data_IF_284618144780
#
_entry.id   IF_284618144780
#
_cell.length_a   1.000
_cell.length_b   1.000
_cell.length_c   1.000
_cell.angle_alpha   90.00
_cell.angle_beta   90.00
_cell.angle_gamma   90.00
#
_symmetry.space_group_name_H-M   'P 1'
#
loop_
_entity.id
_entity.type
_entity.pdbx_description
1 polymer ?
#
# COMPACT_ATOMS: atom_id res chain seq x y z
N UNK A 1 7.93 -0.22 7.94
CA UNK A 1 6.34 0.46 7.41
C UNK A 1 6.73 0.28 5.38
N UNK A 2 7.67 1.11 4.97
CA UNK A 2 7.62 1.35 3.71
C UNK A 2 8.31 -0.45 3.04
N UNK A 3 9.24 -1.27 3.58
CA UNK A 3 9.24 -2.12 3.52
C UNK A 3 7.90 -3.36 3.30
N UNK A 4 7.16 -3.27 4.07
CA UNK A 4 6.09 -4.01 3.87
C UNK A 4 5.32 -3.68 2.64
N UNK A 5 5.39 -1.92 2.38
CA UNK A 5 4.65 -1.61 1.07
C UNK A 5 4.88 -2.54 -0.40
N UNK A 6 6.45 -2.31 0.00
CA UNK A 6 6.81 -3.12 -1.35
C UNK A 6 6.95 -4.13 -1.54
N UNK A 7 6.17 -5.21 -0.32
CA UNK A 7 6.11 -6.54 -0.41
C UNK A 7 4.75 -6.35 -0.66
N UNK A 8 3.54 -5.79 -0.46
CA UNK A 8 2.23 -5.86 -0.93
C UNK A 8 2.47 -5.54 -2.41
N UNK A 9 2.90 -4.78 -3.02
CA UNK A 9 3.07 -4.64 -4.39
C UNK A 9 3.68 -5.60 -5.22
N UNK A 10 4.96 -6.10 -4.72
CA UNK A 10 5.53 -7.14 -5.03
C UNK A 10 4.18 -8.43 -5.39
N UNK A 11 3.37 -8.77 -4.69
CA UNK A 11 1.89 -9.75 -4.21
C UNK A 11 1.18 -8.94 -5.29
N UNK A 12 1.10 -7.85 -5.54
CA UNK A 12 0.17 -6.91 -6.46
C UNK A 12 0.30 -7.38 -7.54
N UNK A 13 1.80 -7.54 -8.75
CA UNK A 13 2.23 -8.01 -9.65
C UNK A 13 1.97 -9.50 -9.84
N UNK A 14 2.33 -9.98 -9.15
CA UNK A 14 1.95 -12.00 -9.25
C UNK A 14 0.80 -11.94 -9.83
N UNK A 15 -0.34 -11.49 -8.78
CA UNK A 15 -1.74 -11.52 -8.87
C UNK A 15 -2.03 -11.00 -10.21
N UNK A 16 -2.14 -9.65 -10.50
CA UNK A 16 -2.23 -9.11 -12.00
C UNK A 16 -1.73 -10.01 -12.82
N UNK A 17 -0.18 -10.61 -13.34
CA UNK A 17 0.21 -11.47 -14.00
C UNK A 17 -0.58 -13.32 -14.39
N UNK A 18 -1.48 -13.16 -13.05
CA UNK A 18 -2.32 -14.32 -12.83
C UNK A 18 -3.75 -14.20 -13.41
N UNK A 19 -4.00 -12.74 -13.14
CA UNK A 19 -5.59 -12.35 -13.27
C UNK A 19 -5.53 -11.89 -14.67
N UNK A 20 -4.53 -11.81 -15.85
CA UNK A 20 -4.82 -11.22 -17.29
C UNK A 20 -4.44 -12.27 -18.22
N UNK A 21 -3.18 -13.08 -17.34
CA UNK A 21 -2.86 -14.09 -18.71
C UNK A 21 -3.82 -15.17 -19.12
N UNK A 22 -4.63 -15.60 -17.95
CA UNK A 22 -5.68 -16.75 -18.72
C UNK A 22 -7.40 -16.49 -18.58
N UNK A 23 -8.05 -17.59 -19.54
CA UNK A 23 -9.32 -17.24 -19.98
C UNK A 23 -10.34 -17.11 -18.25
N UNK A 24 -11.44 -16.88 -18.36
CA UNK A 24 -12.08 -16.49 -17.09
C UNK A 24 -12.35 -17.60 -16.32
N UNK A 25 -12.06 -18.04 -15.29
CA UNK A 25 -11.91 -18.86 -14.16
C UNK A 25 -12.13 -18.24 -12.56
N UNK A 26 -12.76 -19.03 -12.07
CA UNK A 26 -13.28 -18.44 -10.25
C UNK A 26 -11.82 -17.65 -10.09
N UNK A 27 -10.22 -18.56 -10.26
CA UNK A 27 -9.18 -18.05 -10.09
C UNK A 27 -9.07 -16.63 -10.54
N UNK A 28 -9.44 -16.31 -11.60
CA UNK A 28 -8.69 -15.07 -12.19
C UNK A 28 -9.71 -13.86 -11.41
N UNK A 29 -10.63 -14.37 -10.96
CA UNK A 29 -11.89 -13.74 -9.77
C UNK A 29 -11.36 -13.31 -8.43
N UNK A 30 -10.56 -14.31 -8.06
CA UNK A 30 -9.93 -14.29 -6.83
C UNK A 30 -8.56 -13.63 -6.86
N UNK A 31 -7.89 -13.59 -7.56
CA UNK A 31 -6.61 -13.03 -7.79
C UNK A 31 -7.05 -11.36 -8.02
N UNK A 32 -8.11 -11.11 -8.62
CA UNK A 32 -8.49 -9.74 -8.69
C UNK A 32 -8.93 -9.47 -7.52
N UNK A 33 -9.91 -10.05 -6.67
CA UNK A 33 -9.90 -9.73 -4.96
C UNK A 33 -8.81 -9.54 -4.74
N UNK A 34 -7.83 -10.01 -4.81
CA UNK A 34 -6.70 -10.07 -3.72
C UNK A 34 -5.55 -9.01 -4.08
N UNK A 35 -5.66 -8.46 -5.97
CA UNK A 35 -5.08 -7.27 -6.26
C UNK A 35 -5.77 -6.19 -5.65
N UNK A 36 -6.82 -6.00 -5.64
CA UNK A 36 -7.54 -4.69 -4.89
C UNK A 36 -7.08 -5.02 -3.45
N UNK A 37 -6.91 -5.88 -3.00
CA UNK A 37 -7.03 -5.77 -1.12
C UNK A 37 -5.63 -5.60 -1.22
N UNK A 38 -4.58 -5.89 -1.71
CA UNK A 38 -2.90 -5.54 -1.43
C UNK A 38 -3.10 -4.27 -1.74
N UNK A 39 -3.60 -3.91 -3.05
CA UNK A 39 -3.33 -2.19 -3.54
C UNK A 39 -4.20 -1.21 -2.41
N UNK A 40 -4.92 -1.60 -1.97
CA UNK A 40 -5.94 -0.66 -1.01
C UNK A 40 -4.98 -0.67 0.10
N UNK A 41 -4.12 -1.66 0.77
CA UNK A 41 -3.63 -1.80 1.88
C UNK A 41 -1.78 -1.11 1.74
N UNK A 42 -1.39 -1.31 0.52
CA UNK A 42 -0.69 -0.41 -0.15
C UNK A 42 -0.55 1.41 0.13
N UNK A 43 -1.74 1.35 -0.71
CA UNK A 43 -1.93 2.92 -0.13
C UNK A 43 -1.78 3.33 1.18
N UNK A 44 -2.96 2.73 1.91
CA UNK A 44 -2.69 3.12 3.20
C UNK A 44 -1.41 3.22 3.99
N UNK A 45 -0.81 2.05 3.92
CA UNK A 45 0.31 2.05 4.68
C UNK A 45 1.56 2.81 3.81
N UNK A 46 1.38 3.71 2.49
CA UNK A 46 2.12 4.93 1.88
C UNK A 46 1.72 5.71 2.84
N UNK A 47 0.39 5.94 3.07
CA UNK A 47 0.08 7.19 3.20
C UNK A 47 0.51 7.28 5.09
N UNK A 48 0.32 6.45 5.33
CA UNK A 48 1.26 6.56 7.16
C UNK A 48 2.53 6.54 7.06
N UNK A 49 3.45 5.78 6.37
CA UNK A 49 4.79 6.30 6.39
C UNK A 49 4.73 7.55 5.82
N UNK A 50 4.24 8.40 5.04
CA UNK A 50 4.52 9.99 4.96
C UNK A 50 4.23 10.86 5.90
N UNK A 51 2.86 10.00 6.62
CA UNK A 51 2.48 10.92 8.39
C UNK A 51 3.25 10.53 9.27
N UNK A 52 3.99 9.70 9.43
CA UNK A 52 5.07 9.23 10.44
C UNK A 52 6.13 10.01 10.37
N UNK A 53 6.72 9.81 9.04
CA UNK A 53 7.89 10.66 8.68
C UNK A 53 7.88 12.22 8.49
N UNK A 54 6.63 13.14 8.52
CA UNK A 54 6.53 14.13 8.78
C UNK A 54 7.31 15.05 9.92
N UNK A 55 8.24 15.91 9.67
CA UNK A 55 8.65 16.15 11.46
C UNK A 55 7.71 16.98 11.65
N UNK A 56 7.86 16.54 13.38
CA UNK A 56 6.61 16.50 14.51
C UNK A 56 6.53 18.30 14.20
N UNK A 57 5.13 19.30 14.13
CA UNK A 57 4.91 20.07 14.18
C UNK A 57 5.84 20.98 15.01
N UNK A 58 6.49 22.32 14.39
CA UNK A 58 6.94 22.76 15.15
C UNK A 58 6.43 23.20 16.74
N UNK A 59 6.35 22.71 17.71
CA UNK A 59 6.53 23.65 19.22
C UNK A 59 5.76 25.21 18.82
N UNK A 60 5.14 25.45 18.63
CA UNK A 60 5.32 27.08 19.29
C UNK A 60 4.91 27.14 20.15
N UNK A 61 6.10 26.47 21.24
CA UNK A 61 6.13 27.16 22.61
C UNK A 61 7.23 28.59 22.80
N UNK A 62 6.63 29.05 22.34
CA UNK A 62 6.75 30.53 22.24
C UNK A 62 8.29 30.86 23.68
N UNK A 63 9.45 31.03 22.69
CA UNK A 63 10.47 31.22 23.62
C UNK A 63 10.33 32.27 24.58
N UNK A 64 10.83 31.96 26.28
CA UNK A 64 10.20 33.31 26.66
C UNK A 64 10.96 34.23 26.74
N UNK A 65 10.84 35.48 25.66
CA UNK A 65 12.05 36.80 25.96
C UNK A 65 11.61 37.66 26.90
#
# INVERSE_FOLDING_TARGET
MLIGAFIFLILAVISSFFAFGRPKSTVTLLAKMIFYFSLALFFVLLFTSIYTSAPPLPDDKKLPI
#
